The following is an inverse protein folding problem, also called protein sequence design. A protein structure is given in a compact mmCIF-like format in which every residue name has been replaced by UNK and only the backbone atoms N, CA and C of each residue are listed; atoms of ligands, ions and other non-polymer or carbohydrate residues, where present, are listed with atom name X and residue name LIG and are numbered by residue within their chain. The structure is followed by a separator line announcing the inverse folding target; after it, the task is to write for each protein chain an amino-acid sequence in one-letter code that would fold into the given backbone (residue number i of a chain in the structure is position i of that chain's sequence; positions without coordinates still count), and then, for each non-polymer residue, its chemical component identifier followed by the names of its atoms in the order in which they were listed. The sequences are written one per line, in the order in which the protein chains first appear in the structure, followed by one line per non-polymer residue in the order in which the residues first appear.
data_IF_369488074519
#
_entry.id   IF_369488074519
#
_cell.length_a   1.000
_cell.length_b   1.000
_cell.length_c   1.000
_cell.angle_alpha   90.00
_cell.angle_beta   90.00
_cell.angle_gamma   90.00
#
_symmetry.space_group_name_H-M   'P 1'
#
loop_
_entity.id
_entity.type
_entity.pdbx_description
1 polymer ?
#
# COMPACT_ATOMS: atom_id res chain seq x y z
N UNK A 1 -28.89 -46.00 -23.16
CA UNK A 1 -29.29 -46.04 -21.62
C UNK A 1 -28.10 -44.89 -21.16
N UNK A 2 -27.03 -44.37 -21.39
CA UNK A 2 -25.97 -43.59 -21.29
C UNK A 2 -27.11 -41.85 -21.43
N UNK A 3 -27.46 -41.19 -22.66
CA UNK A 3 -28.49 -40.29 -22.53
C UNK A 3 -29.18 -39.78 -21.21
N UNK A 4 -29.99 -41.00 -21.13
CA UNK A 4 -31.11 -40.76 -20.21
C UNK A 4 -30.55 -40.19 -18.74
N UNK A 5 -29.59 -40.95 -18.58
CA UNK A 5 -28.63 -40.90 -17.19
C UNK A 5 -28.20 -39.26 -17.27
N UNK A 6 -27.30 -38.88 -18.42
CA UNK A 6 -26.86 -37.84 -18.33
C UNK A 6 -27.93 -36.64 -18.67
N UNK A 7 -29.31 -36.89 -18.90
CA UNK A 7 -30.32 -35.86 -18.80
C UNK A 7 -30.96 -35.54 -17.38
N UNK A 8 -30.76 -36.57 -16.36
CA UNK A 8 -30.87 -36.88 -14.88
C UNK A 8 -30.12 -35.77 -14.09
N UNK A 9 -28.85 -36.53 -14.44
CA UNK A 9 -27.84 -35.66 -13.95
C UNK A 9 -27.77 -33.97 -14.14
N UNK A 10 -28.15 -33.55 -15.56
CA UNK A 10 -28.35 -32.26 -15.59
C UNK A 10 -29.76 -31.47 -14.93
N UNK A 11 -30.55 -32.44 -15.07
CA UNK A 11 -31.69 -31.87 -14.05
C UNK A 11 -31.75 -31.76 -12.29
N UNK A 12 -30.52 -32.66 -12.14
CA UNK A 12 -29.89 -32.87 -10.88
C UNK A 12 -29.13 -31.02 -10.64
N UNK A 13 -28.28 -31.26 -11.59
CA UNK A 13 -27.15 -29.87 -11.40
C UNK A 13 -28.34 -28.04 -11.61
N UNK A 14 -28.78 -28.61 -12.45
CA UNK A 14 -29.98 -27.24 -13.04
C UNK A 14 -30.45 -26.75 -11.50
N UNK A 15 -31.35 -27.88 -10.61
CA UNK A 15 -31.91 -27.49 -9.37
C UNK A 15 -30.82 -26.97 -8.46
N UNK A 16 -29.41 -27.29 -8.13
CA UNK A 16 -28.67 -26.56 -7.50
C UNK A 16 -28.50 -25.10 -7.64
N UNK A 17 -28.42 -25.03 -9.26
CA UNK A 17 -28.73 -23.47 -9.27
C UNK A 17 -29.43 -22.77 -9.16
N UNK A 18 -30.58 -23.30 -9.19
CA UNK A 18 -32.20 -22.67 -8.94
C UNK A 18 -31.94 -21.12 -9.94
N UNK A 19 -32.31 -20.20 -9.29
CA UNK A 19 -32.62 -18.70 -9.79
C UNK A 19 -30.94 -18.50 -9.98
N UNK A 20 -30.42 -19.01 -9.13
CA UNK A 20 -28.55 -17.91 -9.68
C UNK A 20 -27.40 -18.39 -11.12
N UNK A 21 -26.95 -17.25 -11.12
CA UNK A 21 -26.54 -17.23 -12.76
C UNK A 21 -24.99 -17.99 -12.46
N UNK A 22 -24.73 -18.23 -11.33
CA UNK A 22 -23.19 -19.05 -10.89
C UNK A 22 -23.42 -19.88 -9.91
N UNK A 23 -22.28 -20.94 -10.06
CA UNK A 23 -22.16 -22.07 -8.86
C UNK A 23 -21.34 -22.76 -8.87
N UNK A 24 -20.26 -22.51 -7.65
CA UNK A 24 -19.50 -23.63 -7.66
C UNK A 24 -19.46 -24.85 -8.05
N UNK A 25 -19.11 -25.66 -8.60
CA UNK A 25 -18.47 -26.94 -9.29
C UNK A 25 -18.38 -27.96 -7.92
N UNK A 26 -17.65 -27.72 -6.48
CA UNK A 26 -18.06 -28.28 -5.25
C UNK A 26 -19.14 -27.76 -4.70
N UNK A 27 -19.89 -27.12 -4.42
CA UNK A 27 -21.22 -27.22 -4.27
C UNK A 27 -21.83 -27.87 -5.04
N UNK A 28 -22.41 -27.91 -6.32
CA UNK A 28 -22.81 -28.77 -7.23
C UNK A 28 -22.55 -30.12 -7.08
N UNK A 29 -21.27 -30.95 -6.55
CA UNK A 29 -20.66 -31.88 -6.03
C UNK A 29 -20.93 -32.22 -4.95
N UNK A 30 -21.40 -31.63 -3.60
CA UNK A 30 -21.91 -31.96 -2.24
C UNK A 30 -22.86 -31.96 -2.07
N UNK A 31 -23.79 -30.95 -3.09
CA UNK A 31 -25.59 -31.52 -3.29
C UNK A 31 -26.25 -32.53 -4.27
N UNK A 32 -25.39 -32.96 -5.01
CA UNK A 32 -25.52 -34.53 -5.73
C UNK A 32 -24.58 -35.54 -5.21
N UNK A 33 -23.90 -35.28 -4.20
CA UNK A 33 -23.14 -36.66 -3.83
C UNK A 33 -22.43 -37.32 -4.91
N UNK A 34 -21.12 -36.45 -5.38
CA UNK A 34 -20.56 -37.02 -6.19
C UNK A 34 -19.47 -36.06 -6.12
N UNK A 35 -18.44 -36.52 -6.76
CA UNK A 35 -16.76 -36.55 -6.93
C UNK A 35 -16.87 -35.32 -8.10
N UNK A 36 -16.14 -34.10 -7.76
CA UNK A 36 -15.74 -32.50 -8.17
C UNK A 36 -15.32 -33.03 -9.39
N UNK A 37 -14.59 -34.41 -9.86
CA UNK A 37 -13.72 -33.93 -11.01
C UNK A 37 -14.80 -35.03 -11.98
N UNK A 38 -15.51 -35.31 -11.73
CA UNK A 38 -16.76 -36.06 -12.21
C UNK A 38 -17.47 -34.97 -12.55
N UNK A 39 -18.05 -34.16 -12.15
CA UNK A 39 -19.00 -33.17 -12.05
C UNK A 39 -18.29 -32.21 -13.04
N UNK A 40 -17.23 -31.65 -12.67
CA UNK A 40 -16.27 -30.57 -13.74
C UNK A 40 -16.89 -31.59 -15.21
N UNK A 41 -16.10 -32.86 -15.69
CA UNK A 41 -16.30 -33.25 -16.96
C UNK A 41 -17.59 -33.41 -17.60
N UNK A 42 -18.83 -33.61 -16.47
CA UNK A 42 -20.44 -33.73 -16.89
C UNK A 42 -20.25 -32.14 -17.47
N UNK A 43 -20.02 -31.24 -16.50
CA UNK A 43 -20.45 -30.14 -17.03
C UNK A 43 -19.87 -29.32 -17.87
N UNK A 44 -18.15 -29.88 -18.57
CA UNK A 44 -17.89 -29.51 -19.64
C UNK A 44 -18.33 -30.27 -20.63
N UNK A 45 -18.79 -31.45 -20.66
CA UNK A 45 -20.01 -31.90 -21.61
C UNK A 45 -20.84 -31.23 -22.00
N UNK A 46 -21.59 -31.03 -20.83
CA UNK A 46 -23.12 -30.17 -21.16
C UNK A 46 -22.51 -29.11 -21.96
N UNK A 47 -21.84 -27.98 -21.57
CA UNK A 47 -21.82 -27.10 -21.77
C UNK A 47 -21.65 -26.81 -23.69
N UNK A 48 -20.54 -27.91 -24.13
CA UNK A 48 -20.56 -28.61 -25.17
C UNK A 48 -21.21 -28.85 -25.85
N UNK A 49 -22.27 -29.83 -25.57
CA UNK A 49 -23.60 -29.88 -26.13
C UNK A 49 -24.71 -29.21 -26.08
N UNK A 50 -24.43 -27.77 -25.85
CA UNK A 50 -24.86 -26.82 -25.75
C UNK A 50 -26.35 -26.65 -24.50
N UNK A 51 -26.35 -27.33 -23.71
CA UNK A 51 -27.56 -27.90 -22.81
C UNK A 51 -27.14 -26.43 -21.67
N UNK A 52 -26.18 -25.88 -21.31
CA UNK A 52 -26.02 -24.22 -20.53
C UNK A 52 -25.79 -23.85 -22.15
N UNK A 53 -26.75 -23.18 -22.70
CA UNK A 53 -27.07 -22.39 -23.84
C UNK A 53 -25.62 -21.48 -23.65
N UNK A 54 -25.73 -20.13 -22.45
CA UNK A 54 -24.82 -19.19 -22.08
C UNK A 54 -23.44 -20.02 -21.15
N UNK A 55 -23.05 -21.21 -21.15
CA UNK A 55 -22.41 -22.02 -20.11
C UNK A 55 -21.05 -21.65 -20.06
N UNK A 56 -20.22 -20.77 -19.18
CA UNK A 56 -18.71 -20.69 -19.06
C UNK A 56 -18.35 -21.20 -17.59
N UNK A 57 -17.35 -21.72 -17.75
CA UNK A 57 -16.23 -21.99 -16.65
C UNK A 57 -14.97 -20.86 -16.64
N UNK A 58 -15.03 -20.57 -14.53
CA UNK A 58 -13.59 -19.85 -14.88
C UNK A 58 -12.29 -20.44 -15.11
N UNK A 59 -11.20 -19.36 -15.34
CA UNK A 59 -9.87 -20.12 -15.60
C UNK A 59 -9.50 -20.92 -14.76
N UNK A 60 -9.97 -21.08 -13.30
CA UNK A 60 -9.66 -22.39 -12.34
C UNK A 60 -10.63 -23.52 -12.57
N UNK A 61 -11.31 -23.80 -13.64
CA UNK A 61 -12.31 -24.70 -13.70
C UNK A 61 -13.58 -24.95 -12.29
N UNK A 62 -13.24 -23.90 -11.51
CA UNK A 62 -13.94 -23.83 -10.12
C UNK A 62 -15.36 -23.50 -10.07
N UNK A 63 -15.73 -22.80 -10.68
CA UNK A 63 -16.98 -21.90 -11.03
C UNK A 63 -18.02 -22.14 -12.46
N UNK A 64 -19.33 -22.18 -12.16
CA UNK A 64 -20.04 -22.93 -13.44
C UNK A 64 -20.72 -21.79 -13.95
N UNK A 65 -20.66 -20.28 -14.64
CA UNK A 65 -21.98 -19.62 -14.95
C UNK A 65 -22.40 -19.72 -16.37
N UNK A 66 -23.62 -19.49 -15.91
CA UNK A 66 -24.95 -20.38 -16.50
C UNK A 66 -25.79 -18.71 -17.55
N UNK A 67 -25.20 -17.24 -17.07
CA UNK A 67 -25.77 -16.40 -17.87
C UNK A 67 -24.60 -15.59 -18.44
N UNK A 68 -24.78 -14.49 -19.98
CA UNK A 68 -23.85 -13.69 -20.28
C UNK A 68 -23.40 -12.59 -19.52
N UNK A 69 -24.60 -12.41 -18.70
CA UNK A 69 -24.22 -11.41 -17.21
C UNK A 69 -23.29 -12.15 -16.79
N UNK A 70 -23.37 -12.82 -15.98
CA UNK A 70 -22.62 -13.44 -15.06
C UNK A 70 -21.05 -13.81 -15.50
N UNK A 71 -21.08 -14.38 -16.93
CA UNK A 71 -19.84 -13.78 -17.77
C UNK A 71 -19.02 -13.18 -18.15
N UNK A 72 -19.98 -11.88 -18.31
CA UNK A 72 -19.37 -10.43 -18.69
C UNK A 72 -18.65 -9.75 -17.21
N UNK A 73 -19.26 -9.77 -16.17
CA UNK A 73 -18.84 -9.32 -15.12
C UNK A 73 -17.79 -10.14 -14.69
N UNK A 74 -17.80 -11.32 -15.01
CA UNK A 74 -16.36 -12.23 -14.21
C UNK A 74 -14.87 -11.80 -15.57
N UNK A 75 -15.06 -11.91 -16.50
CA UNK A 75 -14.44 -11.14 -17.54
C UNK A 75 -14.23 -9.74 -17.39
N UNK A 76 -14.70 -9.29 -16.76
CA UNK A 76 -14.56 -7.61 -16.61
C UNK A 76 -13.92 -7.47 -15.49
N UNK A 77 -13.83 -8.12 -14.65
CA UNK A 77 -13.14 -8.10 -13.20
C UNK A 77 -11.98 -8.96 -13.16
N UNK A 78 -11.34 -10.03 -14.27
CA UNK A 78 -10.32 -11.01 -14.69
C UNK A 78 -9.56 -10.03 -15.36
N UNK A 79 -9.89 -9.15 -16.26
CA UNK A 79 -9.09 -8.09 -17.27
C UNK A 79 -8.70 -7.11 -16.03
N UNK A 80 -9.58 -5.95 -15.21
CA UNK A 80 -9.30 -5.43 -14.20
C UNK A 80 -8.28 -5.70 -13.00
N UNK A 81 -8.14 -7.10 -12.72
CA UNK A 81 -6.97 -7.28 -11.63
C UNK A 81 -5.61 -7.46 -12.33
N UNK A 82 -5.92 -8.29 -13.91
CA UNK A 82 -4.67 -8.33 -14.85
C UNK A 82 -4.13 -6.79 -14.93
N UNK A 83 -4.79 -6.25 -14.94
CA UNK A 83 -4.21 -4.50 -15.84
C UNK A 83 -3.67 -3.80 -14.02
N UNK A 84 -4.36 -4.22 -13.04
CA UNK A 84 -3.76 -3.57 -11.80
C UNK A 84 -2.71 -4.60 -11.41
N UNK A 85 -2.88 -5.43 -11.52
CA UNK A 85 -1.28 -6.53 -11.23
C UNK A 85 0.22 -6.20 -12.14
N UNK A 86 -0.58 -5.68 -13.84
CA UNK A 86 0.44 -5.13 -14.25
C UNK A 86 1.25 -4.24 -14.36
N UNK A 87 0.19 -3.11 -13.93
CA UNK A 87 0.41 -1.93 -13.40
C UNK A 87 1.08 -1.76 -12.25
N UNK A 88 1.09 -2.80 -11.15
CA UNK A 88 1.58 -2.57 -9.76
C UNK A 88 3.44 -3.23 -9.79
N UNK A 89 3.30 -4.34 -10.93
CA UNK A 89 4.80 -4.99 -11.59
C UNK A 89 5.63 -3.63 -12.21
N UNK A 90 4.70 -3.01 -13.04
CA UNK A 90 5.47 -1.81 -13.93
C UNK A 90 6.19 -1.39 -12.68
N UNK A 91 5.53 -0.42 -12.14
CA UNK A 91 5.42 0.92 -10.85
C UNK A 91 6.56 0.25 -9.86
N UNK A 92 6.81 -1.21 -9.62
CA UNK A 92 8.02 -1.83 -8.87
C UNK A 92 9.01 -1.82 -9.43
N UNK A 93 8.77 -2.69 -10.66
CA UNK A 93 10.47 -2.40 -11.41
C UNK A 93 10.88 -0.87 -11.83
N UNK A 94 10.21 0.17 -11.90
CA UNK A 94 10.70 1.31 -12.10
C UNK A 94 11.17 1.86 -10.78
N UNK A 95 10.68 1.83 -9.71
CA UNK A 95 10.98 1.86 -7.89
C UNK A 95 12.43 1.32 -8.35
N UNK A 96 12.72 0.00 -8.67
CA UNK A 96 13.46 -0.77 -8.32
C UNK A 96 14.78 -0.72 -9.95
N UNK A 97 14.54 0.23 -11.24
CA UNK A 97 15.52 1.02 -11.67
C UNK A 97 15.74 2.17 -10.87
N UNK A 98 14.91 3.03 -10.30
CA UNK A 98 15.75 4.68 -9.84
C UNK A 98 16.03 4.22 -8.62
N UNK A 99 16.05 2.69 -7.58
CA UNK A 99 17.05 2.57 -6.57
C UNK A 99 18.29 2.09 -7.02
N UNK A 100 18.36 1.48 -8.03
CA UNK A 100 19.72 0.87 -8.68
C UNK A 100 20.46 1.54 -9.47
N UNK A 101 19.86 2.80 -10.01
CA UNK A 101 20.57 4.01 -9.80
C UNK A 101 21.38 4.93 -9.22
N UNK A 102 21.09 4.85 -7.57
CA UNK A 102 21.43 5.58 -7.08
C UNK A 102 23.01 5.10 -6.61
N UNK A 103 23.43 5.98 -6.11
CA UNK A 103 24.81 5.59 -5.57
C UNK A 103 25.08 4.64 -4.26
N UNK A 104 26.23 3.51 -4.21
CA UNK A 104 26.12 2.67 -3.03
C UNK A 104 26.15 3.40 -1.47
N UNK A 105 26.33 4.78 -1.27
CA UNK A 105 26.44 5.29 -0.02
C UNK A 105 24.96 5.59 -0.10
N UNK A 106 23.97 6.26 -1.00
CA UNK A 106 22.89 6.73 -0.93
C UNK A 106 21.86 5.55 -0.34
N UNK A 107 22.04 4.33 -1.17
CA UNK A 107 21.73 3.24 -1.17
C UNK A 107 21.34 2.67 0.15
N UNK A 108 22.68 2.47 0.97
CA UNK A 108 22.97 2.72 2.77
C UNK A 108 22.17 3.19 3.41
N UNK A 109 22.00 4.62 3.19
CA UNK A 109 21.37 5.09 3.92
C UNK A 109 19.95 5.15 3.79
N UNK A 110 19.09 4.80 2.08
CA UNK A 110 17.82 4.92 2.22
C UNK A 110 17.35 3.21 3.06
N UNK A 111 18.19 2.62 3.04
CA UNK A 111 17.80 1.11 3.65
C UNK A 111 18.01 0.86 5.12
N UNK A 112 18.97 1.70 5.75
CA UNK A 112 19.16 2.62 6.91
C UNK A 112 17.81 2.50 7.46
N UNK A 113 17.15 3.91 6.80
CA UNK A 113 16.07 4.88 6.98
C UNK A 113 15.16 4.09 7.21
N UNK A 114 14.46 2.76 5.90
CA UNK A 114 13.30 1.79 5.66
C UNK A 114 13.39 0.86 7.48
N UNK A 115 14.60 0.19 7.47
CA UNK A 115 14.90 0.05 8.68
C UNK A 115 14.64 0.80 10.18
N UNK A 116 14.87 2.09 10.01
CA UNK A 116 14.23 2.95 11.16
C UNK A 116 13.08 2.89 11.23
N UNK A 117 12.38 2.85 10.26
CA UNK A 117 11.03 3.26 9.91
C UNK A 117 10.23 2.26 10.42
N UNK A 118 10.76 0.84 10.12
CA UNK A 118 10.13 0.01 10.68
C UNK A 118 10.27 -0.37 11.70
N UNK A 119 10.91 -0.21 12.48
CA UNK A 119 11.90 -0.18 13.93
C UNK A 119 10.64 1.01 14.80
N UNK A 120 10.82 2.33 14.38
CA UNK A 120 9.99 3.68 15.11
C UNK A 120 7.93 2.55 15.11
N UNK A 121 7.72 2.20 14.24
CA UNK A 121 6.42 1.44 13.43
C UNK A 121 6.29 0.02 14.95
N UNK A 122 6.98 -0.64 14.81
CA UNK A 122 7.10 -1.89 15.85
C UNK A 122 6.99 -1.49 17.23
N UNK A 123 7.67 -0.03 17.89
CA UNK A 123 7.94 0.49 19.02
C UNK A 123 7.00 1.05 19.59
N UNK A 124 5.97 1.59 18.17
CA UNK A 124 4.48 2.53 17.99
C UNK A 124 3.44 1.27 18.75
N UNK A 125 3.57 0.19 18.24
CA UNK A 125 2.80 -0.89 17.90
C UNK A 125 2.72 -1.53 19.56
N UNK A 126 4.19 -1.43 20.39
CA UNK A 126 4.20 -2.37 21.41
C UNK A 126 4.07 -1.02 22.80
N UNK A 127 3.45 0.02 22.74
CA UNK A 127 3.71 1.13 23.48
C UNK A 127 2.23 0.84 23.43
N UNK A 128 1.54 0.66 24.40
CA UNK A 128 -0.01 1.85 24.41
C UNK A 128 -0.06 2.91 25.30
N UNK A 129 -0.94 3.46 25.05
CA UNK A 129 -1.50 4.79 25.07
C UNK A 129 -1.30 6.41 23.88
N UNK A 130 -3.06 6.32 23.90
CA UNK A 130 -2.47 7.40 22.40
C UNK A 130 -2.01 8.45 22.39
N UNK A 131 -1.43 9.59 23.49
CA UNK A 131 -1.02 11.04 23.36
C UNK A 131 0.51 10.31 22.92
N UNK A 132 1.15 8.91 23.66
CA UNK A 132 2.78 8.81 23.13
C UNK A 132 2.56 8.14 21.92
N UNK A 133 1.36 7.40 21.92
CA UNK A 133 1.39 7.03 20.31
C UNK A 133 1.23 7.54 18.75
N UNK A 134 0.77 8.90 19.12
CA UNK A 134 0.56 10.25 18.32
C UNK A 134 1.83 10.51 17.99
N UNK A 135 2.25 10.93 19.09
CA UNK A 135 3.86 11.78 18.64
C UNK A 135 4.90 10.77 17.89
N UNK A 136 4.73 9.35 18.44
CA UNK A 136 5.50 8.24 17.59
C UNK A 136 4.79 8.08 16.30
N UNK A 137 3.64 8.13 16.06
CA UNK A 137 3.41 8.21 14.49
C UNK A 137 3.73 9.77 13.43
N UNK A 138 3.76 10.30 14.45
CA UNK A 138 4.21 11.88 13.59
C UNK A 138 5.46 11.95 13.22
N UNK A 139 6.30 11.03 14.19
CA UNK A 139 7.61 10.82 13.93
C UNK A 139 7.99 10.09 12.74
N UNK A 140 7.54 8.98 12.78
CA UNK A 140 7.70 7.67 11.78
C UNK A 140 7.17 8.15 10.44
N UNK A 141 6.16 9.50 10.50
CA UNK A 141 5.95 10.03 9.07
C UNK A 141 7.26 10.82 8.52
N UNK A 142 7.73 11.62 9.44
CA UNK A 142 8.27 12.67 9.41
C UNK A 142 9.73 11.59 8.98
N UNK A 143 10.56 10.70 9.80
CA UNK A 143 11.58 10.12 9.02
C UNK A 143 11.35 9.40 8.18
N UNK A 144 10.06 8.96 7.30
CA UNK A 144 9.58 8.17 6.06
C UNK A 144 10.09 9.37 5.16
N UNK A 145 9.48 10.29 5.20
CA UNK A 145 9.46 11.83 4.32
C UNK A 145 10.80 12.11 4.12
N UNK A 146 11.86 12.12 4.88
CA UNK A 146 13.20 13.05 4.77
C UNK A 146 14.14 11.53 4.05
N UNK A 147 13.78 10.29 4.65
CA UNK A 147 14.44 9.10 4.06
C UNK A 147 13.61 9.06 1.92
N UNK A 148 12.39 9.52 1.61
CA UNK A 148 11.93 9.72 0.88
C UNK A 148 12.74 11.03 -0.08
N UNK A 149 12.89 12.17 0.58
CA UNK A 149 13.27 13.11 0.00
C UNK A 149 14.23 12.84 -0.29
N UNK A 150 15.60 12.20 0.25
CA UNK A 150 17.04 12.01 0.24
C UNK A 150 17.18 10.92 -0.97
N UNK A 151 16.48 10.31 -1.42
CA UNK A 151 15.73 9.20 -2.53
C UNK A 151 15.73 9.99 -3.86
N UNK A 152 14.96 10.82 -3.67
CA UNK A 152 14.59 11.47 -4.47
C UNK A 152 15.85 12.77 -5.22
N UNK A 153 16.10 13.47 -3.95
CA UNK A 153 17.55 14.19 -4.16
C UNK A 153 18.68 13.60 -3.42
N UNK A 154 19.45 12.72 -4.12
CA UNK A 154 20.71 12.60 -3.68
C UNK A 154 21.70 13.29 -2.84
N UNK A 155 21.89 14.46 -3.40
CA UNK A 155 23.14 14.97 -3.06
C UNK A 155 22.49 15.83 -1.74
N UNK A 156 21.72 15.65 -1.35
CA UNK A 156 21.48 15.89 0.40
C UNK A 156 21.96 14.63 1.30
N UNK A 157 22.34 13.84 0.58
CA UNK A 157 22.58 12.40 1.57
C UNK A 157 23.60 13.69 2.64
N UNK A 158 24.71 14.26 2.49
CA UNK A 158 25.70 14.86 3.64
C UNK A 158 24.80 15.46 4.67
N UNK A 159 23.82 15.94 4.51
CA UNK A 159 22.94 16.65 5.46
C UNK A 159 22.16 15.62 6.73
N UNK A 160 22.14 14.38 6.42
CA UNK A 160 21.86 13.20 6.96
C UNK A 160 22.75 12.66 7.76
N UNK A 161 23.98 12.93 7.66
CA UNK A 161 25.00 12.45 8.87
C UNK A 161 24.96 12.61 10.40
N UNK A 162 24.23 13.62 10.93
CA UNK A 162 23.73 13.79 12.56
C UNK A 162 22.21 13.25 12.72
N UNK A 163 21.64 12.85 11.63
CA UNK A 163 20.55 12.09 11.44
C UNK A 163 20.69 10.64 11.91
N UNK A 164 21.50 10.03 10.73
CA UNK A 164 22.11 8.82 10.81
C UNK A 164 22.34 8.23 12.30
N UNK A 165 24.27 9.01 12.95
CA UNK A 165 25.16 8.41 13.57
C UNK A 165 24.47 8.98 15.20
N UNK A 166 23.42 10.04 15.26
CA UNK A 166 23.01 10.39 16.15
C UNK A 166 21.49 10.60 16.78
N UNK A 167 20.81 11.19 16.14
CA UNK A 167 19.22 11.05 16.11
C UNK A 167 18.86 10.22 16.18
N UNK A 168 18.75 9.22 15.19
CA UNK A 168 17.74 7.88 15.10
C UNK A 168 18.33 6.89 16.04
N UNK A 169 19.54 7.02 16.58
CA UNK A 169 20.18 5.68 17.33
C UNK A 169 19.47 6.23 18.82
N UNK A 170 19.64 7.12 19.62
CA UNK A 170 19.07 7.55 20.22
C UNK A 170 17.74 7.66 20.44
N UNK A 171 17.13 8.41 19.31
CA UNK A 171 15.53 7.91 19.48
C UNK A 171 15.08 6.42 19.88
N UNK A 172 15.63 5.75 19.18
CA UNK A 172 15.34 3.82 19.22
C UNK A 172 15.50 3.63 20.76
N UNK A 173 16.65 4.16 21.25
CA UNK A 173 16.64 4.40 23.18
C UNK A 173 15.86 4.51 24.09
N UNK A 174 15.54 6.01 23.44
CA UNK A 174 14.31 6.63 24.00
C UNK A 174 13.01 5.52 24.36
N UNK A 175 12.91 5.24 22.71
CA UNK A 175 11.18 4.75 22.89
C UNK A 175 11.63 2.67 23.72
N UNK A 176 12.79 2.59 23.41
CA UNK A 176 13.16 1.31 23.81
C UNK A 176 13.05 1.12 25.69
N UNK A 177 13.76 2.09 26.33
CA UNK A 177 13.46 2.97 27.39
C UNK A 177 11.73 3.05 27.56
N UNK A 178 11.74 3.89 27.23
CA UNK A 178 10.21 4.20 27.35
C UNK A 178 8.72 2.93 27.76
N UNK A 179 9.17 1.62 26.37
CA UNK A 179 8.26 0.59 26.92
C UNK A 179 8.65 0.15 27.99
N UNK A 180 9.64 0.16 28.59
CA UNK A 180 10.50 -0.82 29.74
C UNK A 180 9.68 -0.10 30.89
N UNK A 181 9.15 1.31 30.56
CA UNK A 181 9.42 1.85 31.82
C UNK A 181 7.50 1.76 32.07
N UNK A 182 6.94 1.58 30.70
CA UNK A 182 5.77 1.64 30.48
C UNK A 182 4.88 0.12 30.69
N UNK A 183 6.04 -1.32 30.87
CA UNK A 183 5.28 -2.04 31.26
C UNK A 183 5.86 -2.47 32.85
N UNK A 184 5.77 -1.74 33.62
CA UNK A 184 6.49 -1.85 34.89
C UNK A 184 4.39 -2.16 35.27
N UNK A 185 4.18 -2.88 36.61
CA UNK A 185 3.60 -2.41 37.18
C UNK A 185 2.91 -2.00 38.16
N UNK A 186 4.34 -1.26 39.00
CA UNK A 186 3.79 -0.35 39.40
C UNK A 186 4.40 1.21 38.85
N UNK A 187 3.43 2.00 38.70
CA UNK A 187 4.01 3.08 38.18
C UNK A 187 4.42 4.27 39.24
N UNK A 188 5.81 4.13 39.53
CA UNK A 188 6.20 4.94 40.75
C UNK A 188 6.37 6.15 40.00
N UNK A 189 6.57 7.78 41.20
CA UNK A 189 6.95 9.16 40.48
C UNK A 189 8.13 8.91 39.64
N UNK A 190 9.51 8.67 40.06
CA UNK A 190 10.61 7.95 39.07
C UNK A 190 10.03 7.56 37.48
N UNK A 191 9.06 6.35 37.33
CA UNK A 191 8.80 5.89 36.19
C UNK A 191 7.76 6.85 35.38
N UNK A 192 6.93 7.39 36.29
CA UNK A 192 6.00 8.86 35.29
C UNK A 192 6.60 9.69 35.23
N UNK A 193 7.79 10.42 35.88
CA UNK A 193 8.44 11.51 35.48
C UNK A 193 9.68 11.32 34.46
N UNK A 194 10.32 9.85 34.17
CA UNK A 194 11.07 9.62 32.92
C UNK A 194 10.01 9.46 32.29
N UNK A 195 9.19 8.90 32.36
CA UNK A 195 8.08 9.07 31.08
C UNK A 195 7.76 10.03 30.15
N UNK A 196 7.37 10.98 30.91
CA UNK A 196 7.15 12.73 30.46
C UNK A 196 8.46 13.35 30.05
N UNK A 197 9.70 13.15 30.71
CA UNK A 197 11.24 13.42 29.76
C UNK A 197 10.71 13.14 28.80
N UNK A 198 10.78 11.32 28.44
CA UNK A 198 10.57 11.17 27.28
C UNK A 198 10.16 11.44 26.43
N UNK A 199 8.62 11.67 26.23
CA UNK A 199 7.33 12.09 25.62
C UNK A 199 7.84 13.58 25.24
N UNK A 200 8.39 14.40 25.89
CA UNK A 200 8.91 15.97 26.12
C UNK A 200 10.23 15.56 24.70
N UNK A 201 10.55 15.12 24.88
CA UNK A 201 12.05 14.66 23.89
C UNK A 201 11.76 14.35 22.71
N UNK A 202 10.89 13.19 22.79
CA UNK A 202 9.99 13.19 21.19
C UNK A 202 9.48 14.23 20.49
N UNK A 203 8.74 15.03 21.39
CA UNK A 203 8.42 16.05 20.71
C UNK A 203 9.68 17.30 20.32
N UNK A 204 10.13 17.48 20.91
CA UNK A 204 11.66 18.16 20.18
C UNK A 204 12.19 17.60 19.14
N UNK A 205 12.76 15.92 19.09
CA UNK A 205 12.93 15.52 18.28
C UNK A 205 12.06 15.73 16.58
N UNK A 206 10.78 15.70 17.13
CA UNK A 206 9.96 15.96 15.81
C UNK A 206 9.45 17.35 15.37
N UNK A 207 10.13 18.15 15.97
CA UNK A 207 10.85 19.76 15.76
C UNK A 207 11.72 19.73 15.05
N UNK A 208 12.66 18.95 15.38
CA UNK A 208 14.05 19.06 14.96
C UNK A 208 14.15 18.56 13.23
N UNK A 209 13.32 17.08 13.44
CA UNK A 209 13.27 16.29 11.84
C UNK A 209 11.79 17.20 11.46
N UNK A 210 10.77 18.20 11.67
CA UNK A 210 10.09 18.99 10.43
C UNK A 210 11.06 19.85 10.20
N UNK A 211 12.11 20.51 11.23
CA UNK A 211 12.93 21.84 10.12
C UNK A 211 14.15 20.90 9.02
N UNK A 212 14.50 19.73 9.44
CA UNK A 212 15.33 19.00 9.08
C UNK A 212 14.60 19.06 7.45
N UNK A 213 13.59 17.98 7.49
CA UNK A 213 12.29 17.95 6.08
C UNK A 213 12.56 19.48 5.25
N UNK A 214 12.12 20.61 5.97
CA UNK A 214 11.91 22.13 5.30
C UNK A 214 13.28 22.00 5.18
N UNK A 215 14.46 22.08 5.77
CA UNK A 215 15.56 22.61 4.50
C UNK A 215 16.31 22.01 3.39
N UNK A 216 15.91 20.42 3.30
CA UNK A 216 15.42 19.19 2.12
C UNK A 216 15.18 19.98 0.66
N UNK A 217 13.96 21.02 0.95
CA UNK A 217 13.21 21.83 0.00
C UNK A 217 13.78 22.70 -0.36
N UNK A 218 15.20 22.89 0.20
CA UNK A 218 14.97 24.83 0.21
C UNK A 218 16.12 25.32 -1.61
N UNK A 219 16.45 24.44 -1.82
CA UNK A 219 16.50 24.01 -3.46
C UNK A 219 15.58 24.41 -4.60
N UNK A 220 14.33 23.40 -3.94
CA UNK A 220 13.46 23.21 -4.77
C UNK A 220 12.48 24.91 -4.50
N UNK A 221 12.49 25.28 -3.44
CA UNK A 221 12.06 26.66 -3.38
C UNK A 221 12.41 27.53 -4.06
N UNK A 222 13.92 27.55 -4.06
CA UNK A 222 14.66 28.58 -4.50
C UNK A 222 14.48 28.99 -5.94
N UNK A 223 14.30 27.41 -7.22
CA UNK A 223 13.81 27.28 -7.78
C UNK A 223 12.64 27.83 -8.74
N UNK A 224 11.64 27.40 -7.78
CA UNK A 224 10.55 27.53 -7.61
C UNK A 224 10.20 29.45 -7.73
N UNK A 225 10.98 30.02 -7.10
CA UNK A 225 11.15 31.57 -6.51
C UNK A 225 11.49 32.31 -8.11
N UNK A 226 12.40 31.46 -8.63
CA UNK A 226 13.18 31.90 -10.04
C UNK A 226 12.13 31.88 -10.54
N UNK A 227 11.26 30.13 -11.03
CA UNK A 227 10.59 30.44 -12.04
C UNK A 227 9.66 31.51 -12.01
N UNK A 228 8.65 31.66 -10.49
CA UNK A 228 7.85 32.55 -10.88
C UNK A 228 8.09 34.10 -11.14
N UNK A 229 9.70 33.93 -10.65
CA UNK A 229 9.75 35.98 -10.92
C UNK A 229 10.13 36.03 -12.61
N UNK A 230 10.55 34.79 -12.90
CA UNK A 230 10.24 34.59 -14.59
C UNK A 230 9.18 34.65 -15.71
N UNK A 231 8.31 33.94 -14.58
CA UNK A 231 6.62 34.72 -15.60
C UNK A 231 6.01 35.59 -15.18
N UNK A 232 6.05 35.77 -13.90
CA UNK A 232 5.96 37.29 -13.50
C UNK A 232 6.53 38.60 -14.84
N UNK A 233 7.69 38.50 -14.88
CA UNK A 233 8.30 39.14 -15.63
C UNK A 233 7.65 39.30 -17.70
N UNK A 234 7.57 37.92 -17.98
CA UNK A 234 6.91 37.58 -19.12
C UNK A 234 5.37 38.27 -18.65
N UNK A 235 4.56 37.97 -18.05
CA UNK A 235 3.24 38.68 -18.05
C UNK A 235 3.36 40.18 -18.10
N UNK A 236 3.96 40.50 -17.28
CA UNK A 236 4.26 41.95 -17.24
C UNK A 236 4.65 42.64 -18.87
N UNK A 237 5.55 41.85 -19.26
CA UNK A 237 5.96 42.29 -21.13
C UNK A 237 4.86 41.99 -22.00
N UNK A 238 3.87 40.89 -21.53
CA UNK A 238 2.68 40.90 -22.69
C UNK A 238 1.25 41.55 -21.68
N UNK A 239 1.82 42.29 -20.80
CA UNK A 239 0.52 43.33 -20.30
C UNK A 239 -0.43 42.68 -19.83
N UNK A 240 -0.40 41.43 -19.25
CA UNK A 240 -1.01 40.47 -18.66
C UNK A 240 -1.46 40.95 -17.08
N UNK A 241 -0.99 41.48 -16.92
CA UNK A 241 -0.49 41.77 -15.04
C UNK A 241 -1.71 42.89 -14.65
N UNK A 242 -2.12 43.02 -13.60
CA UNK A 242 -3.23 43.71 -12.76
C UNK A 242 -2.80 45.05 -13.24
N UNK A 243 -1.53 45.80 -13.26
CA UNK A 243 -1.14 46.81 -13.42
C UNK A 243 -1.54 47.06 -14.71
N UNK A 244 -1.44 46.29 -15.82
CA UNK A 244 -1.39 46.32 -17.79
C UNK A 244 -3.14 46.22 -17.90
N UNK A 245 -4.07 45.88 -16.92
CA UNK A 245 -5.55 45.83 -17.66
C UNK A 245 -6.77 47.08 -16.89
N UNK A 246 -5.25 47.78 -16.43
CA UNK A 246 -6.31 49.48 -15.83
C UNK A 246 -5.77 50.59 -16.72
N UNK A 247 -5.68 50.11 -18.73
CA UNK A 247 -5.42 51.21 -19.45
C UNK A 247 -6.69 51.26 -20.33
#
# INVERSE_FOLDING_TARGET
VDMVRTVGRFRQYVSVLRDREFCDIKEIASATGRDVRKVLKDVKKMITKGWFCQGHLDEKESCLMVSEHAWNQYTALMEDMKQRKAEEQAAQKKMQEEYDRLSPEVQKIVQAGDEYVRKIKAANDAIPGEVISAKISRMELLVDRIFDRVEQNPDSVNDMRRMMDYYLPTTMKLLEAYEELDAQPVQGENIISSKKEIEDTIDTLNIAFEKLLDSLFQDTAWDVSSDISVLHTMLAQEGLTEDGLKK
#
